data_IF_990360697036
#
_entry.id   IF_990360697036
#
_cell.length_a   1.000
_cell.length_b   1.000
_cell.length_c   1.000
_cell.angle_alpha   90.00
_cell.angle_beta   90.00
_cell.angle_gamma   90.00
#
_symmetry.space_group_name_H-M   'P 1'
#
loop_
_entity.id
_entity.type
_entity.pdbx_description
1 polymer ?
#
# COMPACT_ATOMS: atom_id res chain seq x y z
N UNK A 1 -24.00 -11.69 16.43
CA UNK A 1 -24.20 -10.52 16.50
C UNK A 1 -23.25 -9.65 16.18
N UNK A 2 -21.33 -9.72 16.44
CA UNK A 2 -20.17 -9.58 15.84
C UNK A 2 -20.09 -8.80 14.67
N UNK A 3 -20.18 -10.07 13.17
CA UNK A 3 -20.21 -10.02 11.99
C UNK A 3 -20.86 -9.09 11.46
N UNK A 4 -21.91 -8.25 12.36
CA UNK A 4 -23.00 -7.37 11.44
C UNK A 4 -22.12 -5.84 11.73
N UNK A 5 -22.08 -5.96 12.80
CA UNK A 5 -21.79 -4.95 13.24
C UNK A 5 -20.05 -4.35 12.44
N UNK A 6 -19.06 -5.42 12.41
CA UNK A 6 -17.52 -5.47 11.95
C UNK A 6 -18.40 -4.91 10.15
N UNK A 7 -19.72 -5.31 9.53
CA UNK A 7 -19.59 -5.55 8.16
C UNK A 7 -20.20 -3.47 8.11
N UNK A 8 -20.89 -3.29 8.59
CA UNK A 8 -21.34 -1.66 8.91
C UNK A 8 -20.31 -0.94 8.71
N UNK A 9 -19.09 -1.00 9.75
CA UNK A 9 -18.09 -0.57 9.89
C UNK A 9 -17.08 -0.72 8.66
N UNK A 10 -16.84 -1.28 7.94
CA UNK A 10 -16.13 -1.89 6.98
C UNK A 10 -17.01 -0.65 5.51
N UNK A 11 -18.46 -0.87 5.70
CA UNK A 11 -19.09 -0.12 4.50
C UNK A 11 -19.18 0.96 4.95
N UNK A 12 -18.89 1.41 6.14
CA UNK A 12 -18.91 3.20 6.31
C UNK A 12 -17.36 4.35 6.04
N UNK A 13 -16.31 2.89 6.46
CA UNK A 13 -15.20 3.19 6.10
C UNK A 13 -14.73 3.39 4.47
N UNK A 14 -15.78 2.21 3.98
CA UNK A 14 -15.75 2.40 1.86
C UNK A 14 -15.87 3.19 1.67
N UNK A 15 -17.33 3.86 2.31
CA UNK A 15 -17.95 4.84 1.79
C UNK A 15 -17.17 6.14 2.05
N UNK A 16 -16.61 6.56 2.83
CA UNK A 16 -15.50 7.77 3.15
C UNK A 16 -14.90 7.55 2.50
N UNK A 17 -13.77 6.91 2.43
CA UNK A 17 -12.87 6.05 0.95
C UNK A 17 -13.43 6.98 -0.30
N UNK A 18 -14.53 6.30 -0.60
CA UNK A 18 -14.65 6.39 -2.15
C UNK A 18 -15.44 7.77 -1.95
N UNK A 19 -15.74 8.91 -0.77
CA UNK A 19 -15.98 9.89 -1.16
C UNK A 19 -14.99 10.65 -1.27
N UNK A 20 -13.78 10.27 -0.75
CA UNK A 20 -12.38 11.23 -0.87
C UNK A 20 -12.13 10.95 -1.98
N UNK A 21 -11.78 10.07 -2.57
CA UNK A 21 -11.43 9.58 -4.03
C UNK A 21 -12.53 9.46 -4.52
N UNK A 22 -13.19 9.87 -5.58
CA UNK A 22 -14.49 9.35 -6.29
C UNK A 22 -14.42 8.96 -7.61
N UNK A 23 -13.19 8.87 -8.05
CA UNK A 23 -12.61 9.27 -9.31
C UNK A 23 -11.27 9.07 -9.75
N UNK A 24 -10.77 7.70 -10.56
CA UNK A 24 -9.52 7.42 -10.84
C UNK A 24 -8.63 9.04 -11.06
N UNK A 25 -7.34 8.74 -11.03
CA UNK A 25 -6.50 9.76 -10.92
C UNK A 25 -6.19 9.94 -11.95
N UNK A 26 -6.28 10.86 -13.16
CA UNK A 26 -5.54 11.06 -14.65
C UNK A 26 -4.24 10.99 -14.51
N UNK A 27 -3.53 11.66 -15.50
CA UNK A 27 -1.79 12.19 -15.41
C UNK A 27 -1.47 13.33 -14.64
N UNK A 28 -2.37 13.90 -15.14
CA UNK A 28 -2.33 15.53 -14.73
C UNK A 28 -2.58 16.05 -13.03
N UNK A 29 -3.62 14.76 -12.60
CA UNK A 29 -4.56 15.02 -11.24
C UNK A 29 -3.27 15.25 -10.58
N UNK A 30 -3.44 15.42 -9.71
CA UNK A 30 -2.34 16.23 -7.63
C UNK A 30 -2.26 14.23 -7.31
N UNK A 31 -1.31 14.28 -7.06
CA UNK A 31 -1.21 12.96 -6.11
C UNK A 31 -1.81 13.46 -4.39
N UNK A 32 -2.45 12.69 -3.88
CA UNK A 32 -2.72 12.95 -2.55
C UNK A 32 -1.46 12.90 -1.62
N UNK A 33 0.03 12.32 -1.66
CA UNK A 33 0.69 11.72 -1.39
C UNK A 33 2.00 11.98 -2.06
N UNK A 34 3.24 12.60 -1.45
CA UNK A 34 4.27 12.76 -2.55
C UNK A 34 5.02 11.02 -2.16
N UNK A 35 5.40 10.41 -3.59
CA UNK A 35 6.54 9.58 -3.56
C UNK A 35 7.77 9.55 -2.78
N UNK A 36 8.11 7.77 -2.24
CA UNK A 36 9.55 8.70 -1.35
C UNK A 36 10.34 8.53 -2.12
N UNK A 37 10.31 8.14 -3.49
CA UNK A 37 11.60 8.24 -4.21
C UNK A 37 11.26 8.99 -5.68
N UNK A 38 11.89 9.35 -6.55
CA UNK A 38 11.50 9.44 -8.08
C UNK A 38 11.53 8.39 -9.05
N UNK A 39 12.20 7.58 -8.45
CA UNK A 39 11.91 6.03 -9.22
C UNK A 39 12.36 4.95 -8.29
N UNK A 40 11.73 3.86 -8.75
CA UNK A 40 11.55 2.70 -7.76
C UNK A 40 11.79 0.96 -8.48
N UNK A 41 12.52 1.06 -8.03
CA UNK A 41 13.27 -0.35 -8.65
C UNK A 41 12.03 -1.72 -8.47
N UNK A 42 12.01 -2.63 -9.41
CA UNK A 42 11.12 -3.63 -9.63
C UNK A 42 11.00 -4.59 -8.04
N UNK A 43 12.47 -4.77 -7.15
CA UNK A 43 11.94 -5.37 -6.16
C UNK A 43 11.85 -4.07 -4.93
N UNK A 44 11.54 -2.67 -5.41
CA UNK A 44 11.49 -1.70 -4.05
C UNK A 44 10.05 -1.70 -4.05
N UNK A 45 9.12 -1.90 -5.83
CA UNK A 45 8.24 -1.47 -5.98
C UNK A 45 7.24 -1.97 -5.11
N UNK A 46 7.04 -3.10 -4.59
CA UNK A 46 6.16 -3.68 -3.48
C UNK A 46 7.02 -3.17 -1.83
N UNK A 47 7.24 -2.82 -1.50
CA UNK A 47 7.88 -2.23 -0.30
C UNK A 47 6.86 -0.51 -0.38
N UNK A 48 7.21 -0.03 -1.36
CA UNK A 48 6.84 1.65 -1.67
C UNK A 48 5.48 1.38 -2.12
N UNK A 49 4.63 0.44 -2.45
CA UNK A 49 3.18 0.34 -2.98
C UNK A 49 2.20 0.52 -1.34
N UNK A 50 2.98 -0.95 -0.19
CA UNK A 50 2.63 -1.22 0.67
C UNK A 50 3.07 0.04 1.80
N UNK A 51 3.98 0.92 1.97
CA UNK A 51 3.99 1.53 2.78
C UNK A 51 3.29 2.83 2.47
N UNK A 52 2.71 3.54 0.42
CA UNK A 52 2.10 4.18 0.12
C UNK A 52 0.72 4.14 0.62
N UNK A 53 0.07 2.68 0.38
CA UNK A 53 -1.33 2.91 1.33
C UNK A 53 -1.19 2.57 2.27
N UNK A 54 -0.14 2.42 2.99
CA UNK A 54 -0.38 2.42 4.86
C UNK A 54 -0.54 3.52 5.22
N UNK A 55 -0.10 4.78 4.60
CA UNK A 55 -0.09 6.23 4.65
C UNK A 55 -1.21 6.91 4.37
N UNK A 56 -1.78 6.33 3.28
CA UNK A 56 -3.28 6.86 2.84
C UNK A 56 -4.23 6.34 3.98
N UNK A 57 -4.22 5.09 3.91
CA UNK A 57 -5.63 4.29 4.42
C UNK A 57 -5.14 4.61 6.11
N UNK A 58 -3.93 5.07 6.55
CA UNK A 58 -3.98 5.08 8.27
C UNK A 58 -3.92 3.56 9.16
N UNK A 59 -4.23 2.61 8.33
CA UNK A 59 -4.93 1.46 8.94
C UNK A 59 -5.08 0.09 7.63
N UNK A 60 -4.40 -0.82 8.07
CA UNK A 60 -4.36 -2.72 8.04
C UNK A 60 -4.76 -2.72 6.16
N UNK A 61 -3.91 -3.48 5.64
CA UNK A 61 -3.66 -4.76 5.01
C UNK A 61 -4.34 -4.38 3.42
N UNK A 62 -2.93 -4.17 3.01
CA UNK A 62 -3.25 -3.74 1.34
C UNK A 62 -2.85 -5.37 0.02
N UNK A 63 -2.60 -6.31 0.98
CA UNK A 63 -2.03 -8.09 0.68
C UNK A 63 -2.83 -7.83 -1.21
N UNK A 64 -3.86 -7.54 -1.37
CA UNK A 64 -4.74 -7.69 -2.83
C UNK A 64 -3.85 -6.37 -4.05
N UNK A 65 -3.56 -5.97 -3.94
CA UNK A 65 -3.01 -4.89 -4.83
C UNK A 65 -1.97 -5.37 -5.81
N UNK A 66 -1.14 -6.46 -5.32
CA UNK A 66 0.25 -6.82 -6.00
C UNK A 66 0.03 -7.78 -7.47
N UNK A 67 -0.81 -7.44 -8.10
CA UNK A 67 -1.12 -8.12 -9.05
C UNK A 67 -1.70 -7.34 -10.45
N UNK A 68 -1.68 -6.04 -10.49
CA UNK A 68 -1.43 -5.71 -11.71
C UNK A 68 -0.14 -5.56 -12.33
N UNK A 69 -0.61 -5.51 -14.07
CA UNK A 69 0.39 -5.34 -15.20
C UNK A 69 1.08 -3.69 -15.06
N UNK A 70 2.67 -4.16 -15.01
CA UNK A 70 3.65 -2.76 -14.96
C UNK A 70 4.42 -2.63 -15.69
N UNK A 71 3.92 -3.27 -16.89
CA UNK A 71 4.85 -2.71 -18.30
C UNK A 71 4.86 -1.55 -18.94
N UNK A 72 3.86 -1.00 -18.80
CA UNK A 72 3.78 0.26 -19.32
C UNK A 72 4.77 1.36 -18.59
N UNK A 73 4.58 1.47 -17.22
CA UNK A 73 5.52 2.37 -16.42
C UNK A 73 7.43 2.33 -16.54
N UNK A 74 8.07 1.39 -17.11
CA UNK A 74 9.28 0.68 -17.73
C UNK A 74 9.81 2.14 -18.22
N UNK A 75 10.55 2.68 -17.47
CA UNK A 75 11.81 3.64 -18.05
C UNK A 75 12.51 3.01 -19.30
N UNK A 76 12.36 3.53 -20.52
CA UNK A 76 13.97 3.84 -21.37
C UNK A 76 15.34 3.57 -20.39
N UNK A 77 16.19 2.80 -20.93
CA UNK A 77 17.49 2.51 -20.49
C UNK A 77 18.29 3.51 -20.81
N UNK A 78 18.71 5.16 -20.02
CA UNK A 78 19.53 6.13 -20.60
C UNK A 78 20.74 5.36 -20.43
N UNK A 79 21.68 5.33 -21.36
CA UNK A 79 22.96 4.56 -21.62
C UNK A 79 23.66 5.35 -20.96
N UNK A 80 23.85 5.77 -19.74
CA UNK A 80 25.01 6.91 -19.24
C UNK A 80 25.08 6.14 -17.53
N UNK A 81 25.51 4.97 -17.44
CA UNK A 81 26.46 4.96 -16.49
C UNK A 81 26.88 3.39 -16.57
N UNK A 82 27.64 3.07 -17.15
CA UNK A 82 28.50 1.83 -17.22
C UNK A 82 29.76 1.56 -17.21
N UNK A 83 30.20 1.80 -15.38
CA UNK A 83 31.08 1.58 -15.04
C UNK A 83 31.03 0.98 -13.51
N UNK A 84 30.60 -0.06 -13.29
CA UNK A 84 30.64 -1.17 -12.52
C UNK A 84 29.46 -2.13 -12.29
N UNK A 85 30.50 -3.34 -12.15
CA UNK A 85 29.32 -4.72 -11.88
C UNK A 85 28.06 -4.77 -11.25
N UNK A 86 27.13 -3.98 -11.37
CA UNK A 86 25.67 -3.63 -11.05
C UNK A 86 24.57 -4.56 -11.64
N UNK A 87 24.06 -5.16 -11.35
CA UNK A 87 22.92 -6.03 -12.22
C UNK A 87 22.21 -4.97 -13.00
N UNK A 88 21.62 -5.63 -13.82
CA UNK A 88 20.80 -4.21 -14.60
C UNK A 88 19.41 -3.92 -13.93
N UNK A 89 19.54 -3.18 -12.73
CA UNK A 89 17.72 -2.64 -12.26
C UNK A 89 17.07 -2.14 -13.25
N UNK A 90 15.94 -2.45 -13.03
CA UNK A 90 15.18 -2.01 -14.33
C UNK A 90 14.39 -0.89 -13.38
N UNK A 91 14.56 0.44 -13.36
CA UNK A 91 14.08 1.41 -12.80
C UNK A 91 12.62 1.95 -13.49
N UNK A 92 11.54 2.11 -12.23
CA UNK A 92 9.99 2.78 -12.98
C UNK A 92 10.00 4.20 -12.29
N UNK A 93 9.01 4.83 -13.00
CA UNK A 93 8.95 6.34 -12.22
C UNK A 93 7.55 5.81 -11.31
N UNK A 94 8.04 6.85 -9.83
CA UNK A 94 6.89 6.64 -8.52
C UNK A 94 5.90 7.14 -8.94
N UNK A 95 5.73 8.36 -9.47
CA UNK A 95 4.40 9.16 -9.63
C UNK A 95 3.37 8.56 -10.40
N UNK A 96 3.58 7.57 -11.70
CA UNK A 96 2.74 7.35 -12.40
C UNK A 96 2.46 5.90 -11.89
N UNK A 97 3.34 4.97 -11.21
CA UNK A 97 3.16 3.67 -10.58
C UNK A 97 2.24 4.02 -8.94
N UNK A 98 2.64 5.06 -8.59
CA UNK A 98 1.64 5.84 -7.20
C UNK A 98 0.02 6.10 -7.55
N UNK A 99 0.12 6.51 -9.24
CA UNK A 99 -0.95 6.93 -9.83
C UNK A 99 -1.99 6.07 -10.35
N UNK A 100 -1.42 4.64 -10.40
CA UNK A 100 -1.67 3.44 -11.14
C UNK A 100 -2.54 2.54 -9.55
N UNK A 101 -1.48 2.62 -8.80
CA UNK A 101 -2.04 2.15 -7.29
C UNK A 101 -3.35 2.28 -6.41
N UNK A 102 -3.18 3.64 -6.45
CA UNK A 102 -4.42 4.56 -6.40
C UNK A 102 -5.33 3.99 -6.67
N UNK A 103 -5.64 3.90 -8.27
CA UNK A 103 -6.76 3.92 -9.75
C UNK A 103 -7.01 2.47 -8.92
N UNK A 104 -5.67 1.75 -8.68
CA UNK A 104 -6.16 0.24 -8.49
C UNK A 104 -6.98 -0.20 -7.17
N UNK A 105 -6.47 1.00 -5.74
CA UNK A 105 -6.86 0.89 -4.89
C UNK A 105 -8.96 0.65 -4.44
N UNK A 106 -9.30 2.50 -5.41
CA UNK A 106 -10.42 3.11 -5.92
C UNK A 106 -11.34 1.95 -6.38
N UNK A 107 -10.88 1.36 -7.39
CA UNK A 107 -11.47 -0.02 -8.40
C UNK A 107 -11.90 -1.20 -7.07
N UNK A 108 -11.14 -1.36 -6.37
CA UNK A 108 -11.36 -2.53 -5.28
C UNK A 108 -12.20 -1.79 -4.31
N UNK A 109 -11.97 -0.65 -3.74
CA UNK A 109 -12.73 -0.09 -2.66
C UNK A 109 -14.59 -0.27 -3.57
N UNK A 110 -14.82 0.02 -5.19
CA UNK A 110 -15.57 0.08 -5.38
C UNK A 110 -16.24 -1.18 -5.43
N UNK A 111 -15.52 -2.23 -5.69
CA UNK A 111 -15.95 -3.50 -5.92
C UNK A 111 -16.23 -4.10 -4.49
N UNK A 112 -15.81 -3.94 -3.45
CA UNK A 112 -16.30 -4.76 -1.91
C UNK A 112 -17.63 -3.39 -1.41
N UNK A 113 -17.48 -1.99 -1.84
CA UNK A 113 -18.91 -1.45 -1.05
C UNK A 113 -19.59 -2.04 -2.39
N UNK A 114 -19.80 -2.53 -3.27
CA UNK A 114 -21.09 -3.36 -4.12
C UNK A 114 -21.03 -4.73 -3.15
N UNK A 115 -20.00 -5.46 -3.25
CA UNK A 115 -20.03 -6.99 -2.46
C UNK A 115 -18.76 -7.18 -1.89
N UNK A 116 -19.29 -7.13 -0.82
CA UNK A 116 -17.79 -7.50 0.18
C UNK A 116 -17.87 -8.98 0.23
N UNK A 117 -16.32 -8.92 0.42
CA UNK A 117 -15.69 -10.38 0.12
C UNK A 117 -15.96 -11.33 1.17
N UNK A 118 -16.44 -12.14 1.21
CA UNK A 118 -16.50 -13.32 2.73
C UNK A 118 -15.88 -13.38 3.47
N UNK A 119 -16.27 -12.69 4.52
CA UNK A 119 -14.73 -12.44 6.06
C UNK A 119 -13.81 -13.50 5.40
N UNK A 120 -12.33 -13.22 5.80
CA UNK A 120 -10.84 -13.63 6.07
C UNK A 120 -11.27 -14.49 7.07
N UNK A 121 -10.98 -16.09 7.41
CA UNK A 121 -10.66 -16.29 8.76
C UNK A 121 -9.91 -15.63 9.44
N UNK A 122 -11.30 -14.99 10.39
CA UNK A 122 -10.73 -14.62 11.95
C UNK A 122 -10.02 -15.76 12.63
N UNK A 123 -8.72 -15.70 12.34
CA UNK A 123 -8.11 -16.82 13.39
C UNK A 123 -8.30 -16.44 14.37
N UNK A 124 -8.10 -17.25 15.89
CA UNK A 124 -8.90 -16.67 17.04
C UNK A 124 -7.85 -15.47 17.65
N UNK A 125 -8.39 -14.48 17.89
CA UNK A 125 -8.40 -12.88 17.73
C UNK A 125 -7.19 -13.48 19.52
N UNK A 126 -6.20 -13.64 19.69
CA UNK A 126 -5.26 -13.68 20.61
C UNK A 126 -4.34 -12.51 19.96
N UNK A 127 -5.33 -11.04 20.28
CA UNK A 127 -4.50 -9.94 19.55
C UNK A 127 -3.48 -10.14 21.17
N UNK A 128 -2.13 -10.26 20.67
CA UNK A 128 -1.43 -9.85 21.60
C UNK A 128 -1.27 -7.73 21.48
N UNK A 129 -1.62 -7.44 22.44
CA UNK A 129 -1.47 -6.11 23.13
C UNK A 129 0.03 -5.95 22.60
N UNK A 130 0.32 -5.25 21.02
CA UNK A 130 1.61 -4.59 20.96
C UNK A 130 1.40 -3.45 20.89
N UNK A 131 2.52 -2.82 21.37
CA UNK A 131 2.03 -0.85 21.44
C UNK A 131 3.58 -0.80 20.73
N UNK A 132 4.03 0.01 19.97
CA UNK A 132 5.22 0.92 18.97
C UNK A 132 4.82 1.82 19.74
N UNK A 133 6.17 2.78 19.58
CA UNK A 133 6.36 3.77 20.15
C UNK A 133 7.46 4.68 19.97
N UNK A 134 7.45 5.66 19.04
CA UNK A 134 8.88 6.36 18.54
C UNK A 134 9.46 7.69 19.06
N UNK A 135 10.35 8.06 18.98
CA UNK A 135 11.13 9.54 19.91
C UNK A 135 11.86 10.02 18.99
N UNK A 136 11.50 11.28 18.46
CA UNK A 136 12.36 11.75 17.59
C UNK A 136 13.70 12.59 18.28
N UNK A 137 13.18 12.58 19.97
CA UNK A 137 13.97 13.35 20.60
C UNK A 137 14.69 15.26 19.81
N UNK A 138 15.49 15.17 19.75
CA UNK A 138 16.51 16.42 19.26
C UNK A 138 16.99 16.27 17.71
N UNK A 139 16.44 15.33 16.93
CA UNK A 139 16.96 15.11 15.92
C UNK A 139 16.47 15.66 14.63
N UNK A 140 17.06 15.87 13.98
CA UNK A 140 16.07 16.84 12.11
C UNK A 140 15.03 15.87 11.65
N UNK A 141 15.38 14.53 11.39
CA UNK A 141 14.42 13.89 11.23
C UNK A 141 14.32 12.66 11.46
N UNK A 142 12.94 12.18 11.79
CA UNK A 142 12.54 10.36 12.22
C UNK A 142 12.90 9.72 11.08
N UNK A 143 14.08 8.57 11.56
CA UNK A 143 14.40 7.92 10.42
C UNK A 143 14.25 6.38 10.99
N UNK A 144 13.60 6.15 12.09
CA UNK A 144 12.91 5.22 12.79
C UNK A 144 11.62 4.69 12.02
N UNK A 145 11.99 3.47 11.74
CA UNK A 145 10.38 3.18 11.16
C UNK A 145 10.33 1.85 12.03
N UNK A 146 8.39 1.74 12.52
CA UNK A 146 8.40 0.20 13.23
C UNK A 146 7.01 -0.44 11.98
N UNK A 147 6.90 -1.73 12.24
CA UNK A 147 6.25 -2.38 11.54
C UNK A 147 5.42 -3.58 12.88
N UNK A 148 4.35 -3.56 12.74
CA UNK A 148 3.24 -4.91 13.49
C UNK A 148 2.51 -5.50 12.85
N UNK A 149 2.61 -6.88 13.07
CA UNK A 149 2.22 -7.98 12.70
C UNK A 149 1.47 -8.77 13.50
N UNK A 150 0.39 -8.51 13.83
CA UNK A 150 -0.88 -9.00 14.75
C UNK A 150 -0.47 -10.19 14.37
N UNK A 151 -1.03 -10.43 12.80
CA UNK A 151 -1.77 -11.69 11.89
C UNK A 151 -0.57 -12.50 11.02
N UNK A 152 1.01 -11.93 11.74
CA UNK A 152 1.92 -12.51 10.95
C UNK A 152 1.95 -13.67 10.76
N UNK A 153 1.67 -14.94 11.91
CA UNK A 153 1.67 -16.32 11.77
C UNK A 153 0.36 -16.56 10.65
N UNK A 154 -1.24 -16.08 10.60
CA UNK A 154 -1.77 -16.33 10.24
C UNK A 154 -1.51 -16.22 8.64
N UNK A 155 -0.77 -14.66 8.12
CA UNK A 155 -0.18 -14.22 6.78
C UNK A 155 0.67 -15.51 6.17
N UNK A 156 1.55 -15.78 7.26
CA UNK A 156 2.52 -16.80 6.37
C UNK A 156 2.14 -17.99 6.77
N UNK A 157 0.89 -18.63 7.01
CA UNK A 157 0.83 -19.85 7.32
C UNK A 157 1.37 -20.58 8.41
N UNK A 158 2.05 -20.00 9.28
CA UNK A 158 3.18 -20.36 10.33
C UNK A 158 2.31 -20.94 11.77
N UNK A 159 2.20 -21.98 12.02
CA UNK A 159 1.15 -22.82 13.41
C UNK A 159 2.00 -22.96 13.99
#
# INVERSE_FOLDING_TARGET
MGGVMEEEVVRGFLRRFLEEFPAPLGSEDPLPLSPLSRKVSLDELRGESLDLGLRLLNTRSLAKLLKADLSPFHLPQEAEQQQGEEQEVVLLQSEPIQRLFLNKLQEVGVAWHQTLPAPLPVGPSRFLMCSAHAIRNTRRKMEDRHVALPDFNTLTGLK
#
